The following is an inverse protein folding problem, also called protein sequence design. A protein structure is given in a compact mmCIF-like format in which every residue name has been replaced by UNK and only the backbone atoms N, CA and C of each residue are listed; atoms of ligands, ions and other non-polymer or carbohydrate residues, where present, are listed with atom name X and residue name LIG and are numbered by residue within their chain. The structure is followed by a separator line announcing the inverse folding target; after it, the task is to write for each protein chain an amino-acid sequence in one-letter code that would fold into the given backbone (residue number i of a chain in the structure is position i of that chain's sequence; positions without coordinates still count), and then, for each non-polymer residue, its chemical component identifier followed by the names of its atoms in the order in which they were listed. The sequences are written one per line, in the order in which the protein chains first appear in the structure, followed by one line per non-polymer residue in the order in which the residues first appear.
data_IF_187001722116
#
_entry.id   IF_187001722116
#
_cell.length_a   1.000
_cell.length_b   1.000
_cell.length_c   1.000
_cell.angle_alpha   90.00
_cell.angle_beta   90.00
_cell.angle_gamma   90.00
#
_symmetry.space_group_name_H-M   'P 1'
#
loop_
_entity.id
_entity.type
_entity.pdbx_description
1 polymer ?
#
# COMPACT_ATOMS: atom_id res chain seq x y z
N UNK A 1 -5.67 12.00 8.50
CA UNK A 1 -5.25 10.99 7.34
C UNK A 1 -4.65 12.24 6.26
N UNK A 2 -3.45 11.52 6.19
CA UNK A 2 -2.73 12.11 4.94
C UNK A 2 -2.84 10.92 3.74
N UNK A 3 -3.90 10.74 3.07
CA UNK A 3 -4.11 10.16 1.55
C UNK A 3 -3.57 10.83 0.50
N UNK A 4 -2.88 9.95 0.10
CA UNK A 4 -2.30 10.54 -1.60
C UNK A 4 -2.57 9.12 -2.57
N UNK A 5 -3.07 9.54 -3.68
CA UNK A 5 -3.86 9.01 -4.74
C UNK A 5 -2.94 8.71 -5.76
N UNK A 6 -2.46 7.42 -5.82
CA UNK A 6 -1.16 6.93 -7.19
C UNK A 6 -1.70 6.94 -8.10
N UNK A 7 -2.76 6.27 -8.20
CA UNK A 7 -3.60 5.43 -9.87
C UNK A 7 -5.06 5.49 -9.54
N UNK A 8 -5.80 5.41 -10.59
CA UNK A 8 -6.94 4.97 -9.85
C UNK A 8 -7.45 3.57 -9.06
N UNK A 9 -8.45 3.43 -8.47
CA UNK A 9 -8.46 2.09 -7.40
C UNK A 9 -7.03 2.04 -6.39
N UNK A 10 -6.38 2.72 -6.40
CA UNK A 10 -4.84 2.49 -5.16
C UNK A 10 -4.73 3.92 -4.90
N UNK A 11 -4.72 4.18 -3.44
CA UNK A 11 -3.88 5.50 -2.72
C UNK A 11 -3.26 4.22 -1.79
N UNK A 12 -2.20 5.47 -1.12
CA UNK A 12 -0.91 4.97 -0.39
C UNK A 12 -1.39 5.96 0.99
N UNK A 13 -0.81 6.14 2.16
CA UNK A 13 -0.94 6.76 3.41
C UNK A 13 0.05 6.41 4.37
N UNK A 14 0.72 7.67 5.43
CA UNK A 14 1.48 7.11 6.44
C UNK A 14 0.30 6.44 7.23
N UNK A 15 1.36 6.35 8.55
CA UNK A 15 0.28 5.07 9.26
C UNK A 15 -0.85 5.86 9.54
N UNK A 16 -1.74 4.57 9.89
CA UNK A 16 -3.42 5.11 9.62
C UNK A 16 -3.70 4.75 11.48
N UNK A 17 -4.44 5.12 11.90
CA UNK A 17 -5.24 4.35 13.42
C UNK A 17 -6.69 4.38 12.94
N UNK A 18 -6.77 3.11 13.82
CA UNK A 18 -7.96 2.13 14.01
C UNK A 18 -9.32 3.12 13.78
N UNK A 19 -9.23 4.13 14.71
CA UNK A 19 -10.25 5.61 14.97
C UNK A 19 -10.86 5.97 13.29
N UNK A 20 -9.64 5.95 12.07
CA UNK A 20 -9.95 6.74 10.85
C UNK A 20 -10.69 5.58 10.14
N UNK A 21 -10.74 4.41 10.39
CA UNK A 21 -11.62 3.39 9.39
C UNK A 21 -12.44 3.66 8.74
N UNK A 22 -13.48 4.15 9.56
CA UNK A 22 -15.08 4.74 9.59
C UNK A 22 -14.56 5.70 8.01
N UNK A 23 -13.95 6.98 8.49
CA UNK A 23 -13.75 8.07 7.40
C UNK A 23 -13.06 7.50 6.34
N UNK A 24 -12.01 6.69 6.45
CA UNK A 24 -11.83 5.59 5.06
C UNK A 24 -12.68 5.04 4.35
N UNK A 25 -14.00 4.30 4.92
CA UNK A 25 -14.62 3.42 4.10
C UNK A 25 -15.74 4.77 3.81
N UNK A 26 -16.22 5.91 4.82
CA UNK A 26 -17.18 7.02 4.14
C UNK A 26 -16.59 7.32 2.58
N UNK A 27 -15.48 7.54 2.59
CA UNK A 27 -14.40 8.21 1.33
C UNK A 27 -14.57 7.10 -0.07
N UNK A 28 -15.42 6.00 -0.03
CA UNK A 28 -15.43 5.14 0.00
C UNK A 28 -14.17 3.83 -0.73
N UNK A 29 -13.39 3.82 0.24
CA UNK A 29 -11.85 2.76 0.33
C UNK A 29 -12.67 1.74 0.55
N UNK A 30 -12.39 0.38 0.19
CA UNK A 30 -12.96 -1.08 0.33
C UNK A 30 -12.38 -1.93 0.80
N UNK A 31 -10.67 -1.87 0.75
CA UNK A 31 -9.82 -2.35 1.40
C UNK A 31 -8.50 -1.95 1.70
N UNK A 32 -7.93 -2.49 3.29
CA UNK A 32 -7.02 -1.94 4.11
C UNK A 32 -5.91 -2.30 3.66
N UNK A 33 -4.48 -2.23 3.19
CA UNK A 33 -3.92 -2.57 2.43
C UNK A 33 -2.64 -2.10 3.90
N UNK A 34 -2.12 -3.37 4.77
CA UNK A 34 -0.75 -2.83 5.73
C UNK A 34 0.18 -3.52 5.01
N UNK A 35 1.32 -2.43 4.81
CA UNK A 35 2.66 -3.04 4.58
C UNK A 35 3.90 -2.91 5.82
N UNK A 36 3.57 -2.35 6.86
CA UNK A 36 4.02 -2.15 7.50
C UNK A 36 4.22 -3.32 8.82
N UNK A 37 5.59 -3.77 9.11
CA UNK A 37 5.45 -4.67 10.27
C UNK A 37 4.95 -4.09 11.56
N UNK A 38 4.75 -5.47 12.71
CA UNK A 38 4.15 -5.05 13.90
C UNK A 38 5.59 -4.83 15.02
N UNK A 39 4.94 -3.60 16.07
CA UNK A 39 6.32 -3.61 16.51
C UNK A 39 7.41 -2.96 15.91
N UNK A 40 7.55 -2.19 14.95
CA UNK A 40 8.53 -1.12 14.36
C UNK A 40 8.37 -0.24 15.39
N UNK A 41 7.47 0.47 16.04
CA UNK A 41 7.65 1.70 16.75
C UNK A 41 7.07 1.44 18.12
N UNK A 42 7.32 2.16 19.32
CA UNK A 42 6.36 2.22 20.44
C UNK A 42 5.13 2.93 20.25
N UNK A 43 3.93 2.32 20.12
CA UNK A 43 2.37 2.79 20.30
C UNK A 43 1.79 2.80 18.91
N UNK A 44 2.68 2.00 18.45
CA UNK A 44 2.01 1.38 16.64
C UNK A 44 1.00 0.97 16.84
N UNK A 45 0.04 1.04 16.55
CA UNK A 45 -1.10 -0.19 16.48
C UNK A 45 -0.58 -1.31 15.80
N UNK A 46 -1.34 -2.46 16.17
CA UNK A 46 -0.52 -3.37 15.74
C UNK A 46 -1.76 -4.06 14.54
N UNK A 47 -1.68 -4.69 13.26
CA UNK A 47 -1.95 -5.13 12.28
C UNK A 47 -3.29 -6.10 12.92
N UNK A 48 -3.56 -6.54 13.80
CA UNK A 48 -4.52 -7.08 14.42
C UNK A 48 -5.95 -6.31 15.11
N UNK A 49 -5.51 -5.01 15.70
CA UNK A 49 -6.11 -4.31 15.92
C UNK A 49 -6.56 -3.45 14.81
N UNK A 50 -5.67 -3.09 13.53
CA UNK A 50 -6.32 -2.51 12.61
C UNK A 50 -7.40 -3.38 11.69
N UNK A 51 -7.10 -4.38 11.63
CA UNK A 51 -7.87 -5.48 11.15
C UNK A 51 -9.28 -5.38 11.66
N UNK A 52 -9.34 -5.81 13.09
CA UNK A 52 -10.55 -5.43 13.95
C UNK A 52 -11.47 -4.19 13.67
N UNK A 53 -10.95 -3.04 13.23
CA UNK A 53 -10.85 -2.04 12.96
C UNK A 53 -11.55 -1.57 11.59
N UNK A 54 -10.88 -2.12 10.46
CA UNK A 54 -11.72 -2.58 8.87
C UNK A 54 -12.73 -2.76 9.21
N UNK A 55 -12.85 -3.77 9.04
CA UNK A 55 -13.69 -4.76 9.11
C UNK A 55 -15.08 -4.51 9.86
N UNK A 56 -14.98 -3.91 11.46
CA UNK A 56 -15.92 -2.90 12.19
C UNK A 56 -16.55 -2.18 11.16
N UNK A 57 -15.73 -1.77 10.09
CA UNK A 57 -15.87 -0.34 8.57
C UNK A 57 -16.47 -1.05 7.60
N UNK A 58 -16.67 -2.37 7.86
CA UNK A 58 -16.99 -2.89 6.36
C UNK A 58 -16.29 -2.80 5.26
N UNK A 59 -14.68 -2.95 5.57
CA UNK A 59 -13.77 -3.18 4.49
C UNK A 59 -13.24 -4.38 4.73
N UNK A 60 -12.15 -4.80 3.68
CA UNK A 60 -11.55 -6.06 3.63
C UNK A 60 -10.04 -5.39 4.34
N UNK A 61 -9.46 -6.65 5.22
CA UNK A 61 -8.28 -6.15 5.25
C UNK A 61 -7.11 -7.09 4.87
N UNK A 62 -5.58 -6.47 4.33
CA UNK A 62 -4.75 -7.01 3.99
C UNK A 62 -3.72 -6.99 4.33
N UNK A 63 -2.79 -8.13 5.18
CA UNK A 63 -1.49 -7.94 6.06
C UNK A 63 -0.56 -8.11 4.68
N UNK A 64 0.39 -7.18 4.37
CA UNK A 64 1.36 -7.84 3.91
C UNK A 64 2.49 -6.98 4.09
N UNK A 65 3.12 -7.40 5.61
CA UNK A 65 4.20 -6.59 6.03
C UNK A 65 5.68 -6.32 5.20
N UNK A 66 6.57 -5.16 4.84
CA UNK A 66 7.37 -4.70 4.23
C UNK A 66 8.11 -4.85 4.96
N UNK A 67 9.34 -5.58 5.46
CA UNK A 67 10.66 -5.63 6.06
C UNK A 67 11.79 -5.25 5.96
N UNK A 68 12.38 -4.07 6.80
CA UNK A 68 13.70 -3.53 5.88
C UNK A 68 14.46 -4.71 5.16
N UNK A 69 15.01 -4.07 4.11
CA UNK A 69 16.19 -4.81 4.04
C UNK A 69 16.14 -6.00 2.47
N UNK A 70 14.58 -5.71 1.98
CA UNK A 70 14.14 -6.53 0.97
C UNK A 70 12.91 -6.31 0.32
N UNK A 71 12.57 -6.66 -0.81
CA UNK A 71 10.80 -6.91 -1.49
C UNK A 71 11.36 -8.37 -2.03
N UNK A 72 10.95 -9.61 -1.37
CA UNK A 72 10.85 -10.74 -1.98
C UNK A 72 10.06 -10.92 -2.87
N UNK A 73 10.18 -11.50 -4.10
CA UNK A 73 9.41 -12.09 -4.83
C UNK A 73 7.85 -12.56 -4.44
N UNK A 74 7.67 -12.96 -2.88
CA UNK A 74 6.04 -13.34 -2.83
C UNK A 74 5.45 -12.14 -1.62
N UNK A 75 6.26 -11.23 -1.59
CA UNK A 75 5.98 -9.92 -1.31
C UNK A 75 5.65 -9.29 -2.45
N UNK A 76 5.57 -8.67 -4.03
CA UNK A 76 5.27 -8.60 -4.83
C UNK A 76 4.33 -9.59 -5.41
N UNK A 77 4.41 -11.06 -5.64
CA UNK A 77 2.73 -11.38 -5.85
C UNK A 77 2.21 -11.71 -4.70
N UNK A 78 2.10 -11.43 -3.44
CA UNK A 78 0.75 -10.89 -3.19
C UNK A 78 0.29 -9.76 -3.05
N UNK A 79 1.01 -8.52 -3.49
CA UNK A 79 0.75 -7.07 -4.23
C UNK A 79 -0.29 -7.38 -5.46
N UNK A 80 0.57 -8.37 -5.84
CA UNK A 80 -0.48 -8.42 -7.92
C UNK A 80 -1.89 -9.07 -6.97
N UNK A 81 -1.63 -10.36 -6.21
CA UNK A 81 -2.43 -10.82 -5.79
C UNK A 81 -4.02 -9.95 -5.10
N UNK A 82 -3.26 -8.99 -4.11
CA UNK A 82 -4.35 -7.90 -3.32
C UNK A 82 -4.54 -7.05 -4.78
N UNK A 83 -4.06 -6.82 -5.65
CA UNK A 83 -4.38 -5.59 -6.50
C UNK A 83 -5.41 -6.11 -8.04
N UNK A 84 -5.50 -7.62 -8.08
CA UNK A 84 -6.33 -8.48 -8.70
C UNK A 84 -7.64 -8.91 -8.09
N UNK A 85 -7.71 -9.51 -6.86
CA UNK A 85 -8.53 -9.97 -5.79
C UNK A 85 -9.45 -9.35 -5.06
N UNK A 86 -8.86 -8.13 -4.63
CA UNK A 86 -9.24 -7.48 -3.52
C UNK A 86 -10.90 -5.95 -4.12
N UNK A 87 -11.79 -5.51 -3.49
CA UNK A 87 -12.47 -4.85 -3.53
C UNK A 87 -11.63 -3.14 -3.56
N UNK A 88 -11.65 -2.59 -4.94
CA UNK A 88 -11.09 -1.51 -4.85
C UNK A 88 -11.74 -0.32 -4.80
N UNK A 89 -11.79 0.96 -3.97
CA UNK A 89 -10.45 1.26 -4.05
C UNK A 89 -9.70 1.21 -2.92
N UNK A 90 -8.71 0.32 -3.15
CA UNK A 90 -7.46 0.21 -1.97
C UNK A 90 -6.68 1.11 -1.44
N UNK A 91 -6.77 1.38 -0.10
CA UNK A 91 -5.67 2.20 0.86
C UNK A 91 -4.56 1.26 1.38
N UNK A 92 -3.48 1.48 0.86
CA UNK A 92 -2.45 0.87 1.25
C UNK A 92 -1.81 1.85 2.50
N UNK A 93 -1.42 1.25 3.57
CA UNK A 93 -0.42 1.92 4.15
C UNK A 93 0.81 1.40 4.74
N UNK A 94 2.02 2.17 5.48
CA UNK A 94 2.82 1.95 6.28
C UNK A 94 3.52 2.91 6.94
N UNK A 95 5.14 2.79 7.56
CA UNK A 95 4.95 4.15 8.74
C UNK A 95 5.18 5.47 7.45
N UNK A 96 5.26 5.35 6.37
CA UNK A 96 5.14 7.03 5.97
C UNK A 96 4.05 7.02 4.08
N UNK A 97 4.07 5.83 4.25
CA UNK A 97 4.05 5.07 2.86
C UNK A 97 4.63 4.66 1.82
N UNK A 98 5.51 5.03 1.56
CA UNK A 98 6.85 4.62 0.60
C UNK A 98 6.70 3.44 0.27
N UNK A 99 6.77 2.39 1.56
CA UNK A 99 7.04 0.81 1.21
C UNK A 99 5.51 0.40 0.42
N UNK A 100 4.23 1.21 0.79
CA UNK A 100 3.07 0.96 0.33
C UNK A 100 3.26 1.10 -1.43
N UNK A 101 3.68 2.19 -1.70
CA UNK A 101 4.13 2.59 -2.83
C UNK A 101 5.11 2.23 -3.77
N UNK A 102 6.01 1.85 -3.12
CA UNK A 102 7.14 1.04 -4.14
C UNK A 102 6.95 -0.76 -4.10
N UNK A 103 5.60 -1.25 -3.10
CA UNK A 103 5.59 -2.61 -3.29
C UNK A 103 4.70 -2.60 -4.78
N UNK A 104 3.97 -1.61 -4.82
CA UNK A 104 2.83 -1.42 -5.94
C UNK A 104 3.38 -1.30 -7.23
N UNK A 105 4.43 -0.02 -7.44
CA UNK A 105 5.35 -0.07 -8.10
C UNK A 105 5.68 -1.53 -8.81
N UNK A 106 6.37 -2.28 -8.01
CA UNK A 106 7.14 -3.42 -8.56
C UNK A 106 6.24 -4.36 -8.82
N UNK A 107 4.87 -4.42 -8.32
CA UNK A 107 3.89 -5.64 -8.29
C UNK A 107 3.03 -4.94 -10.71
N UNK A 108 3.18 -3.51 -10.26
CA UNK A 108 2.34 -3.42 -11.79
C UNK A 108 4.09 -3.05 -12.50
N UNK A 109 5.03 -3.51 -12.71
CA UNK A 109 6.14 -3.55 -13.59
C UNK A 109 6.00 -4.43 -14.82
N UNK A 110 5.38 -5.69 -14.49
CA UNK A 110 5.03 -6.26 -15.60
C UNK A 110 4.00 -6.10 -16.57
N UNK A 111 3.44 -4.80 -16.50
CA UNK A 111 2.17 -4.35 -16.46
C UNK A 111 1.64 -2.69 -17.05
N UNK A 112 2.48 -2.15 -17.01
CA UNK A 112 2.46 -0.37 -17.35
C UNK A 112 4.10 -0.19 -17.52
N UNK A 113 4.52 0.64 -18.31
CA UNK A 113 5.65 1.38 -18.56
C UNK A 113 6.33 1.80 -17.25
N UNK A 114 7.52 1.54 -17.68
CA UNK A 114 8.46 2.26 -15.81
C UNK A 114 7.90 3.46 -15.56
N UNK A 115 8.01 4.64 -16.88
CA UNK A 115 7.78 6.04 -16.98
C UNK A 115 6.54 6.01 -16.40
N UNK A 116 5.54 5.38 -16.82
CA UNK A 116 3.63 5.71 -16.20
C UNK A 116 3.83 5.34 -15.08
N UNK A 117 4.92 4.66 -14.20
CA UNK A 117 4.39 4.01 -12.72
C UNK A 117 5.40 5.08 -11.68
N UNK A 118 6.49 5.99 -12.30
CA UNK A 118 7.18 6.47 -11.55
C UNK A 118 6.37 7.62 -11.67
N UNK A 119 5.48 8.17 -12.65
CA UNK A 119 4.68 9.18 -12.41
C UNK A 119 3.22 9.26 -11.67
N UNK A 120 3.10 8.17 -11.47
CA UNK A 120 1.66 7.59 -10.77
C UNK A 120 2.24 7.54 -9.32
N UNK A 121 3.45 7.12 -9.01
CA UNK A 121 4.37 7.49 -7.66
C UNK A 121 4.39 8.82 -7.16
N UNK A 122 5.17 9.99 -8.25
CA UNK A 122 5.17 11.24 -7.92
C UNK A 122 3.83 11.97 -8.18
N UNK A 123 2.77 11.84 -8.67
CA UNK A 123 1.43 12.40 -8.22
C UNK A 123 1.35 11.97 -6.71
N UNK A 124 1.49 11.12 -6.29
CA UNK A 124 0.91 10.65 -4.86
C UNK A 124 2.45 11.11 -3.85
N UNK A 125 3.42 12.00 -4.31
CA UNK A 125 4.12 12.67 -3.43
C UNK A 125 5.46 11.67 -3.04
N UNK A 126 5.47 10.73 -3.40
CA UNK A 126 6.29 9.38 -3.69
C UNK A 126 7.57 9.38 -4.46
N UNK A 127 8.73 9.23 -4.33
CA UNK A 127 9.83 9.10 -4.79
C UNK A 127 9.94 8.24 -5.16
N UNK A 128 10.20 7.71 -6.26
CA UNK A 128 10.25 6.04 -7.05
C UNK A 128 11.67 6.39 -8.09
N UNK A 129 12.52 7.22 -7.85
CA UNK A 129 13.70 7.18 -8.85
C UNK A 129 14.74 6.07 -8.48
N UNK A 130 14.89 5.70 -7.44
CA UNK A 130 15.71 4.66 -6.89
C UNK A 130 15.00 3.07 -7.20
N UNK A 131 14.14 3.12 -7.54
CA UNK A 131 13.52 2.04 -7.58
C UNK A 131 13.59 1.59 -9.23
N UNK A 132 13.81 2.45 -10.32
CA UNK A 132 13.84 2.44 -11.75
C UNK A 132 14.61 1.35 -11.92
N UNK A 133 15.83 0.87 -11.68
CA UNK A 133 16.91 -0.24 -12.11
C UNK A 133 16.38 -1.72 -11.61
N UNK A 134 15.13 -1.45 -10.64
CA UNK A 134 14.49 -2.58 -10.18
C UNK A 134 13.34 -2.79 -11.24
N UNK A 135 12.78 -2.03 -11.83
CA UNK A 135 11.67 -1.74 -12.39
C UNK A 135 12.03 -2.06 -13.71
N UNK A 136 13.30 -1.59 -14.40
CA UNK A 136 13.89 -1.95 -15.60
C UNK A 136 14.05 -3.54 -15.94
N UNK A 137 14.78 -3.81 -15.05
CA UNK A 137 15.03 -5.34 -14.59
C UNK A 137 13.90 -6.55 -14.84
N UNK A 138 12.67 -5.96 -14.77
CA UNK A 138 11.00 -6.77 -14.98
C UNK A 138 10.18 -6.53 -15.88
N UNK A 139 10.34 -5.60 -16.60
CA UNK A 139 9.76 -5.12 -17.75
C UNK A 139 9.91 -5.55 -18.99
#
# INVERSE_FOLDING_TARGET
MDIRQIVEGFAAAPQLAPAEMAEAAAMGFRTILCNRPDGEQPGQPDAAEMEAAARAAGMEFRYLPVFPGAFPGDLIAGMQDALAECDTPILAYCRSGTRSTMLWALAEADKRPVGEIVEAGNRGGYDLQSLVPFLTARS
#
